data_IF_636987515755
#
_entry.id   IF_636987515755
#
_cell.length_a   1.000
_cell.length_b   1.000
_cell.length_c   1.000
_cell.angle_alpha   90.00
_cell.angle_beta   90.00
_cell.angle_gamma   90.00
#
_symmetry.space_group_name_H-M   'P 1'
#
loop_
_entity.id
_entity.type
_entity.pdbx_description
1 polymer ?
#
# COMPACT_ATOMS: atom_id res chain seq x y z
N UNK A 1 2.51 1.19 -29.84
CA UNK A 1 3.33 1.37 -29.27
C UNK A 1 3.77 2.48 -28.03
N UNK A 2 3.82 2.06 -26.78
CA UNK A 2 3.38 2.75 -25.38
C UNK A 2 4.54 3.44 -25.02
N UNK A 3 4.44 4.71 -25.83
CA UNK A 3 5.99 6.00 -24.99
C UNK A 3 5.85 5.57 -23.83
N UNK A 4 7.04 5.06 -23.09
CA UNK A 4 7.91 5.25 -21.86
C UNK A 4 8.02 6.75 -21.66
N UNK A 5 7.74 7.49 -21.04
CA UNK A 5 7.95 9.07 -20.88
C UNK A 5 8.53 8.79 -18.97
N UNK A 6 10.29 8.24 -18.83
CA UNK A 6 10.53 8.40 -17.70
C UNK A 6 10.55 9.28 -17.17
N UNK A 7 10.55 9.33 -16.16
CA UNK A 7 10.18 10.71 -15.10
C UNK A 7 11.06 11.96 -15.07
N UNK A 8 11.01 13.01 -15.74
CA UNK A 8 11.26 13.98 -15.09
C UNK A 8 10.45 14.85 -14.36
N UNK A 9 11.59 15.84 -13.01
CA UNK A 9 10.18 16.53 -12.08
C UNK A 9 9.55 17.53 -12.50
N UNK A 10 8.03 17.11 -12.56
CA UNK A 10 7.06 17.82 -13.35
C UNK A 10 7.16 18.68 -11.56
N UNK A 11 7.35 20.37 -11.38
CA UNK A 11 6.76 21.20 -11.08
C UNK A 11 5.03 21.53 -10.86
N UNK A 12 4.49 20.36 -11.26
CA UNK A 12 3.19 20.86 -11.01
C UNK A 12 2.56 21.62 -10.05
N UNK A 13 1.97 22.79 -9.64
CA UNK A 13 1.45 22.97 -8.30
C UNK A 13 -0.31 22.26 -8.55
N UNK A 14 -0.13 21.08 -7.42
CA UNK A 14 -1.10 20.53 -7.17
C UNK A 14 -2.43 21.12 -7.17
N UNK A 15 -3.91 20.66 -7.61
CA UNK A 15 -4.64 21.59 -8.02
C UNK A 15 -5.17 22.28 -6.63
N UNK A 16 -5.00 22.91 -6.09
CA UNK A 16 -5.78 23.14 -4.42
C UNK A 16 -6.99 23.15 -4.27
N UNK A 17 -7.96 22.65 -5.01
CA UNK A 17 -9.21 22.47 -5.35
C UNK A 17 -9.86 21.21 -5.86
N UNK A 18 -10.56 20.76 -5.22
CA UNK A 18 -11.08 19.11 -5.27
C UNK A 18 -12.56 19.52 -5.16
N UNK A 19 -13.04 19.21 -6.52
CA UNK A 19 -14.83 19.56 -6.82
C UNK A 19 -14.99 18.59 -5.56
N UNK A 20 -15.86 18.84 -4.93
CA UNK A 20 -16.43 18.65 -3.78
C UNK A 20 -17.98 17.02 -4.07
N UNK A 21 -18.29 17.44 -5.52
CA UNK A 21 -19.31 16.76 -6.07
C UNK A 21 -18.79 15.32 -6.17
N UNK A 22 -17.80 15.50 -7.12
CA UNK A 22 -17.54 14.48 -7.79
C UNK A 22 -16.09 13.56 -7.21
N UNK A 23 -15.54 14.25 -6.37
CA UNK A 23 -14.32 14.18 -5.53
C UNK A 23 -12.97 14.20 -6.25
N UNK A 24 -12.82 14.69 -7.33
CA UNK A 24 -12.17 14.66 -8.21
C UNK A 24 -11.48 15.47 -8.12
N UNK A 25 -9.82 16.02 -8.73
CA UNK A 25 -8.84 16.87 -8.74
C UNK A 25 -8.55 17.10 -10.13
N UNK A 26 -7.98 18.07 -11.03
CA UNK A 26 -7.90 18.08 -12.52
C UNK A 26 -6.10 18.47 -12.29
N UNK A 27 -5.24 17.25 -12.55
CA UNK A 27 -3.97 17.74 -12.64
C UNK A 27 -3.75 18.07 -13.76
N UNK A 28 -3.11 18.61 -14.61
CA UNK A 28 -2.16 19.24 -16.12
C UNK A 28 -0.83 18.68 -15.41
N UNK A 29 -0.43 18.05 -16.74
CA UNK A 29 0.83 17.72 -17.05
C UNK A 29 1.72 18.24 -18.34
N UNK A 30 2.76 19.20 -17.78
CA UNK A 30 3.88 19.58 -18.92
C UNK A 30 4.20 18.74 -19.56
N UNK A 31 4.69 18.57 -20.26
CA UNK A 31 5.08 17.15 -21.39
C UNK A 31 6.40 18.26 -21.87
N UNK A 32 7.81 17.54 -22.13
CA UNK A 32 8.84 18.49 -22.94
C UNK A 32 8.46 18.09 -24.41
N UNK A 33 8.41 19.11 -25.68
CA UNK A 33 8.29 18.69 -26.75
C UNK A 33 9.48 18.03 -27.49
N UNK A 34 8.31 16.86 -27.89
CA UNK A 34 9.04 15.65 -28.85
C UNK A 34 8.74 15.48 -30.18
N UNK A 35 9.46 15.41 -30.95
CA UNK A 35 9.26 15.05 -32.32
C UNK A 35 8.32 13.79 -32.23
N UNK A 36 8.37 12.84 -31.68
CA UNK A 36 7.65 11.61 -31.55
C UNK A 36 6.08 11.98 -31.16
N UNK A 37 6.09 13.00 -30.45
CA UNK A 37 4.73 13.17 -29.44
C UNK A 37 3.89 13.72 -30.76
N UNK A 38 2.37 12.86 -30.85
CA UNK A 38 1.50 13.53 -31.71
C UNK A 38 -0.02 13.74 -30.81
N UNK A 39 -1.14 14.56 -31.18
CA UNK A 39 -1.61 14.91 -30.52
C UNK A 39 -3.35 13.75 -30.63
N UNK A 40 -3.29 13.38 -29.75
CA UNK A 40 -4.53 11.99 -29.74
C UNK A 40 -3.88 10.64 -29.60
N UNK A 41 -2.86 10.87 -28.99
CA UNK A 41 -1.95 9.44 -28.99
C UNK A 41 -2.59 9.12 -27.35
N UNK A 42 -2.42 7.79 -27.03
CA UNK A 42 -2.74 7.11 -26.03
C UNK A 42 -1.69 7.55 -24.63
N UNK A 43 -1.18 7.93 -24.23
CA UNK A 43 -0.55 8.22 -23.05
C UNK A 43 -0.91 7.72 -21.28
N UNK A 44 0.25 6.86 -20.76
CA UNK A 44 0.04 6.81 -18.90
C UNK A 44 0.83 7.85 -18.37
N UNK A 45 0.50 8.11 -16.93
CA UNK A 45 1.41 9.04 -16.47
C UNK A 45 0.88 8.12 -15.07
N UNK A 46 1.84 8.25 -14.14
CA UNK A 46 1.82 7.75 -12.67
C UNK A 46 2.83 8.96 -12.21
N UNK A 47 1.99 9.54 -10.87
CA UNK A 47 1.61 10.19 -10.40
C UNK A 47 2.10 9.65 -8.95
N UNK A 48 2.74 10.44 -8.62
CA UNK A 48 3.50 10.13 -6.60
C UNK A 48 3.29 11.31 -6.49
N UNK A 49 1.99 11.14 -5.13
CA UNK A 49 1.57 12.27 -4.65
C UNK A 49 2.59 13.11 -3.21
N UNK A 50 2.56 11.88 -2.97
CA UNK A 50 3.64 11.88 -1.20
C UNK A 50 4.58 10.37 -1.17
N UNK A 51 5.59 10.63 -0.21
CA UNK A 51 6.16 9.75 0.15
C UNK A 51 5.95 9.29 1.77
N UNK A 52 6.10 8.64 2.03
CA UNK A 52 5.84 8.03 3.92
C UNK A 52 6.63 7.00 4.02
N UNK A 53 7.27 6.71 4.46
CA UNK A 53 8.32 5.91 5.55
C UNK A 53 7.45 5.23 6.26
N UNK A 54 6.36 4.27 6.31
CA UNK A 54 5.74 3.23 7.61
C UNK A 54 6.39 1.81 7.04
N UNK A 55 5.99 0.95 7.67
CA UNK A 55 5.63 -0.53 7.57
C UNK A 55 4.89 -0.92 5.95
N UNK A 56 4.83 -1.82 5.31
CA UNK A 56 4.06 -1.90 4.66
C UNK A 56 3.45 -3.46 4.58
N UNK A 57 2.43 -3.32 4.86
CA UNK A 57 1.53 -4.82 5.12
C UNK A 57 0.61 -5.01 3.72
N UNK A 58 0.34 -6.56 3.39
CA UNK A 58 -0.67 -6.97 2.62
C UNK A 58 -1.72 -6.32 3.26
N UNK A 59 -2.74 -5.88 2.42
CA UNK A 59 -4.55 -5.35 2.52
C UNK A 59 -5.25 -6.44 3.57
N UNK A 60 -4.69 -7.58 3.12
CA UNK A 60 -5.40 -9.20 3.67
C UNK A 60 -4.90 -9.30 5.51
N UNK A 61 -4.15 -8.33 5.58
CA UNK A 61 -3.34 -8.30 7.11
C UNK A 61 -4.06 -7.42 7.79
N UNK A 62 -4.53 -6.26 7.48
CA UNK A 62 -5.56 -5.38 8.03
C UNK A 62 -6.80 -5.51 8.93
N UNK A 63 -7.32 -5.67 9.72
CA UNK A 63 -8.98 -5.87 10.31
C UNK A 63 -9.58 -4.60 10.46
N UNK A 64 -10.12 -4.10 9.57
CA UNK A 64 -11.11 -3.08 9.34
C UNK A 64 -12.32 -3.39 10.15
N UNK A 65 -12.76 -2.73 12.32
CA UNK A 65 -13.74 -2.77 12.53
C UNK A 65 -14.18 -1.69 12.72
N UNK A 66 -15.64 -2.11 13.56
CA UNK A 66 -16.24 -0.60 13.54
C UNK A 66 -15.40 0.17 14.81
N UNK A 67 -14.81 -0.33 15.23
CA UNK A 67 -13.67 0.12 17.06
C UNK A 67 -12.07 0.96 16.52
N UNK A 68 -12.23 0.79 14.67
CA UNK A 68 -10.98 1.20 14.55
C UNK A 68 -10.57 0.17 13.64
N UNK A 69 -8.91 0.47 13.06
CA UNK A 69 -7.99 -0.60 12.44
C UNK A 69 -7.17 -1.01 13.35
N UNK A 70 -6.69 -2.50 13.16
CA UNK A 70 -6.19 -3.31 13.77
C UNK A 70 -5.28 -3.92 12.77
N UNK A 71 -4.11 -4.92 13.20
CA UNK A 71 -3.20 -6.01 12.72
C UNK A 71 -3.37 -6.95 14.13
N UNK A 72 -2.77 -8.10 13.65
CA UNK A 72 -2.48 -9.35 14.20
C UNK A 72 -0.64 -9.77 14.21
N UNK A 73 -0.23 -9.24 15.35
CA UNK A 73 0.91 -9.45 15.43
C UNK A 73 1.30 -10.68 16.14
N UNK A 74 1.87 -11.48 15.76
CA UNK A 74 2.73 -12.69 16.47
C UNK A 74 4.36 -12.13 17.55
N UNK A 75 3.99 -12.37 18.88
CA UNK A 75 5.35 -12.31 20.04
C UNK A 75 5.58 -13.82 20.67
N UNK A 76 6.20 -14.36 20.73
CA UNK A 76 6.58 -15.51 21.62
C UNK A 76 5.56 -16.30 21.20
N UNK A 77 5.11 -16.43 19.95
CA UNK A 77 4.40 -17.68 19.48
C UNK A 77 2.61 -17.17 20.05
N UNK A 78 2.56 -15.81 20.24
CA UNK A 78 0.72 -15.49 20.88
C UNK A 78 0.94 -15.08 19.83
N UNK A 79 -0.38 -14.35 19.41
CA UNK A 79 -1.35 -13.37 18.57
C UNK A 79 -1.94 -12.50 19.74
N UNK A 80 -1.45 -11.26 19.35
CA UNK A 80 -1.88 -10.06 19.63
C UNK A 80 -2.07 -8.94 18.76
N UNK A 81 -3.47 -8.67 19.09
CA UNK A 81 -4.60 -7.46 18.01
C UNK A 81 -3.93 -6.50 18.88
N UNK A 82 -3.56 -6.02 17.50
CA UNK A 82 -2.86 -4.30 17.86
C UNK A 82 -3.60 -3.46 17.11
N UNK A 83 -3.77 -2.37 17.68
CA UNK A 83 -4.71 -0.93 16.63
C UNK A 83 -2.99 -0.60 15.80
N UNK A 84 -3.53 -0.25 15.02
CA UNK A 84 -2.35 0.58 14.23
C UNK A 84 -3.14 1.65 13.13
N UNK A 85 -2.42 2.63 12.92
CA UNK A 85 -2.85 4.07 12.37
C UNK A 85 -2.40 3.93 10.70
N UNK A 86 -3.30 3.68 9.96
CA UNK A 86 -2.95 3.27 8.18
C UNK A 86 -2.23 4.78 7.97
N UNK A 87 -1.64 4.96 6.61
CA UNK A 87 -1.19 5.96 6.27
C UNK A 87 -1.66 5.74 4.37
N UNK A 88 -0.39 5.31 3.79
CA UNK A 88 -0.48 5.40 2.04
C UNK A 88 -1.45 4.22 1.66
N UNK A 89 -2.06 3.49 0.66
CA UNK A 89 -2.43 3.14 -0.08
C UNK A 89 -1.99 2.51 -0.97
N UNK A 90 -1.62 1.04 -1.58
CA UNK A 90 -1.10 1.11 -2.93
C UNK A 90 -2.55 -0.42 -3.22
N UNK A 91 -2.42 -0.69 -4.63
CA UNK A 91 -3.08 -1.74 -5.24
C UNK A 91 -3.03 -3.12 -4.01
N UNK A 92 -1.88 -3.88 -3.77
CA UNK A 92 -2.35 -4.52 -2.78
C UNK A 92 -1.91 -4.72 -1.48
N UNK A 93 -0.95 -3.54 -1.09
CA UNK A 93 -0.77 -3.16 0.03
C UNK A 93 -0.98 -2.52 0.62
N UNK A 94 -0.72 -1.59 1.84
CA UNK A 94 -0.99 -0.30 2.56
C UNK A 94 -0.23 -0.38 4.15
N UNK A 95 0.15 1.07 3.75
CA UNK A 95 1.21 1.12 4.71
C UNK A 95 0.66 1.38 6.45
N UNK A 96 1.35 1.15 7.34
CA UNK A 96 0.97 1.38 8.42
C UNK A 96 2.18 2.05 8.88
N UNK A 97 1.55 3.52 9.47
CA UNK A 97 2.33 4.28 10.10
C UNK A 97 2.61 4.58 11.58
N UNK A 98 2.12 4.19 12.13
CA UNK A 98 2.00 3.92 13.76
C UNK A 98 1.45 2.05 14.23
N UNK A 99 2.08 1.83 14.82
CA UNK A 99 1.66 0.44 15.83
C UNK A 99 2.39 -0.59 15.35
N UNK A 100 2.97 -0.98 14.52
CA UNK A 100 4.02 -1.77 13.89
C UNK A 100 5.17 -1.17 13.59
N UNK A 101 6.36 -1.91 14.19
CA UNK A 101 7.78 -1.79 13.56
C UNK A 101 8.20 -2.89 12.56
N UNK A 102 9.22 -2.34 12.17
CA UNK A 102 10.06 -3.36 11.56
C UNK A 102 10.56 -4.68 11.95
N UNK A 103 10.68 -5.40 10.85
CA UNK A 103 11.25 -7.16 11.75
C UNK A 103 9.78 -7.61 12.85
N UNK A 104 8.88 -6.54 12.82
CA UNK A 104 8.11 -7.83 13.87
C UNK A 104 7.00 -8.73 12.64
N UNK A 105 6.45 -10.01 12.97
CA UNK A 105 6.05 -11.28 12.58
C UNK A 105 4.36 -10.44 12.90
N UNK A 106 3.76 -10.15 11.40
CA UNK A 106 2.20 -9.97 11.40
C UNK A 106 1.93 -11.16 10.68
N UNK A 107 0.26 -11.55 11.21
CA UNK A 107 0.07 -12.57 10.38
C UNK A 107 -0.68 -11.59 9.04
N UNK A 108 -0.33 -12.00 8.07
CA UNK A 108 -0.73 -11.79 6.73
C UNK A 108 -2.04 -12.00 6.01
N UNK A 109 -2.70 -13.07 6.47
CA UNK A 109 -4.43 -13.22 6.22
C UNK A 109 -4.93 -13.18 7.27
N UNK A 110 -4.92 -12.30 7.56
CA UNK A 110 -5.68 -11.70 9.60
C UNK A 110 -7.08 -12.41 9.06
N UNK A 111 -7.74 -13.52 9.04
CA UNK A 111 -8.91 -14.00 8.52
C UNK A 111 -9.50 -14.34 10.18
N UNK A 112 -11.14 -14.66 10.13
CA UNK A 112 -11.57 -14.24 11.17
C UNK A 112 -11.68 -15.43 12.20
N UNK A 113 -10.60 -16.69 12.00
CA UNK A 113 -10.17 -17.86 12.96
C UNK A 113 -8.88 -17.52 13.98
N UNK A 114 -8.58 -16.08 14.03
CA UNK A 114 -7.55 -16.12 14.98
C UNK A 114 -7.70 -14.51 16.01
N UNK A 115 -8.00 -15.27 17.36
CA UNK A 115 -8.38 -14.14 18.43
C UNK A 115 -6.59 -14.19 19.40
N UNK A 116 -6.69 -12.82 20.22
CA UNK A 116 -6.10 -12.54 20.78
C UNK A 116 -5.65 -13.16 21.95
N UNK A 117 -4.40 -14.45 22.02
CA UNK A 117 -3.92 -15.05 22.65
C UNK A 117 -3.66 -16.27 22.12
N UNK A 118 -3.99 -16.36 20.97
CA UNK A 118 -4.11 -17.67 20.60
C UNK A 118 -2.75 -18.06 20.57
N UNK A 119 -2.32 -19.21 20.78
CA UNK A 119 -0.54 -19.86 20.59
C UNK A 119 -0.94 -20.71 19.20
N UNK A 120 0.69 -19.49 18.25
CA UNK A 120 0.49 -19.78 16.45
C UNK A 120 1.81 -20.50 16.61
N UNK A 121 1.85 -21.37 15.44
CA UNK A 121 3.19 -21.46 14.71
C UNK A 121 3.50 -20.51 13.95
N UNK A 122 4.53 -19.70 13.72
CA UNK A 122 4.31 -18.86 12.45
C UNK A 122 5.11 -20.06 11.49
N UNK A 123 4.30 -19.58 10.08
CA UNK A 123 5.38 -19.81 9.28
C UNK A 123 6.05 -18.73 7.92
N UNK A 124 6.81 -18.62 7.79
CA UNK A 124 7.50 -17.54 6.82
C UNK A 124 7.74 -17.54 5.27
N UNK A 125 7.49 -16.85 4.63
CA UNK A 125 6.81 -17.00 2.83
C UNK A 125 8.17 -17.84 2.91
N UNK A 126 9.40 -17.99 2.98
CA UNK A 126 9.89 -18.67 2.49
C UNK A 126 10.23 -20.12 3.06
N UNK A 127 9.97 -20.54 3.89
CA UNK A 127 9.77 -21.97 4.24
C UNK A 127 8.21 -22.43 3.71
N UNK A 128 7.60 -21.75 3.24
CA UNK A 128 6.43 -22.30 2.15
C UNK A 128 6.87 -22.38 0.80
N UNK A 129 7.49 -21.97 0.20
CA UNK A 129 8.55 -22.37 -0.87
C UNK A 129 9.03 -23.44 -1.15
N UNK A 130 9.99 -23.61 -0.21
CA UNK A 130 10.60 -24.93 0.20
C UNK A 130 9.87 -25.95 0.46
N UNK A 131 8.69 -25.87 1.61
CA UNK A 131 8.01 -27.43 1.19
C UNK A 131 6.88 -27.53 0.51
N UNK A 132 6.90 -26.63 -0.62
CA UNK A 132 5.97 -27.23 -1.84
C UNK A 132 6.55 -27.14 -3.47
N UNK A 133 7.73 -27.98 -2.93
CA UNK A 133 9.47 -28.31 -4.09
C UNK A 133 8.66 -29.52 -4.16
N UNK A 134 7.46 -30.05 -5.04
CA UNK A 134 7.56 -31.68 -5.21
C UNK A 134 6.80 -31.98 -6.45
#
# INVERSE_FOLDING_TARGET
MALNISAWSIRTPLPAQIDPQSQLGRVRIAVEPDPALRVGEFARATISASRSCGVSLPKTAVLYRTEGTSVQVVRDNVVETRRVRIGLFSDSAVEISEGVKEGELVVANAGTSLHDGDKVRPTLPDEVDRAGGR
#
